data_IF_171242434783
#
_entry.id   IF_171242434783
#
_cell.length_a   1.000
_cell.length_b   1.000
_cell.length_c   1.000
_cell.angle_alpha   90.00
_cell.angle_beta   90.00
_cell.angle_gamma   90.00
#
_symmetry.space_group_name_H-M   'P 1'
#
loop_
_entity.id
_entity.type
_entity.pdbx_description
1 polymer ?
#
# COMPACT_ATOMS: atom_id res chain seq x y z
N UNK A 1 37.17 -43.03 -8.01
CA UNK A 1 38.31 -42.12 -7.50
C UNK A 1 38.50 -42.07 -6.08
N UNK A 2 38.99 -43.07 -5.09
CA UNK A 2 39.44 -43.07 -3.91
C UNK A 2 39.91 -41.56 -3.40
N UNK A 3 39.23 -40.80 -2.95
CA UNK A 3 40.12 -39.18 -1.78
C UNK A 3 41.20 -39.64 -1.24
N UNK A 4 42.33 -39.46 -1.76
CA UNK A 4 43.34 -39.33 -0.40
C UNK A 4 43.30 -38.57 1.07
N UNK A 5 43.31 -38.94 2.29
CA UNK A 5 43.38 -37.65 3.32
C UNK A 5 44.13 -36.95 3.65
N UNK A 6 43.62 -35.23 3.31
CA UNK A 6 44.25 -34.27 3.60
C UNK A 6 45.56 -34.31 4.10
N UNK A 7 45.43 -35.26 5.26
CA UNK A 7 47.30 -35.03 6.08
C UNK A 7 48.11 -36.22 5.18
N UNK A 8 48.01 -36.43 3.92
CA UNK A 8 49.44 -37.20 3.54
C UNK A 8 49.15 -36.46 1.88
N UNK A 9 48.66 -35.14 1.93
CA UNK A 9 49.30 -34.32 0.18
C UNK A 9 50.54 -33.50 0.74
N UNK A 10 50.81 -32.96 -0.07
CA UNK A 10 52.49 -32.39 -0.91
C UNK A 10 51.21 -30.98 -0.81
N UNK A 11 52.31 -29.92 -0.08
CA UNK A 11 51.94 -28.63 -0.41
C UNK A 11 51.34 -27.95 -2.17
N UNK A 12 51.85 -28.80 -3.04
CA UNK A 12 51.72 -28.80 -4.49
C UNK A 12 50.06 -28.95 -4.81
N UNK A 13 50.02 -30.48 -3.96
CA UNK A 13 48.80 -30.58 -4.27
C UNK A 13 47.70 -30.39 -3.62
N UNK A 14 47.61 -29.83 -2.23
CA UNK A 14 46.99 -29.22 -1.48
C UNK A 14 46.85 -27.58 -2.57
N UNK A 15 47.40 -26.81 -2.76
CA UNK A 15 47.70 -25.78 -3.43
C UNK A 15 46.79 -25.86 -5.18
N UNK A 16 46.83 -27.20 -5.43
CA UNK A 16 46.24 -27.48 -6.81
C UNK A 16 44.57 -27.58 -6.57
N UNK A 17 44.48 -28.39 -5.31
CA UNK A 17 43.08 -28.64 -4.60
C UNK A 17 42.12 -27.53 -4.52
N UNK A 18 42.93 -26.32 -3.95
CA UNK A 18 42.21 -25.52 -3.76
C UNK A 18 41.99 -24.02 -5.08
N UNK A 19 42.82 -24.21 -5.70
CA UNK A 19 42.44 -23.64 -7.13
C UNK A 19 41.44 -24.31 -7.56
N UNK A 20 41.47 -25.58 -8.11
CA UNK A 20 40.36 -26.55 -8.40
C UNK A 20 39.17 -26.06 -7.91
N UNK A 21 39.39 -25.89 -6.72
CA UNK A 21 37.70 -25.61 -5.59
C UNK A 21 37.29 -24.38 -6.47
N UNK A 22 38.38 -23.22 -6.13
CA UNK A 22 38.30 -21.70 -6.63
C UNK A 22 37.14 -22.03 -8.05
N UNK A 23 37.91 -22.05 -8.82
CA UNK A 23 37.44 -22.54 -10.01
C UNK A 23 36.02 -23.19 -10.96
N UNK A 24 35.94 -23.97 -9.69
CA UNK A 24 34.31 -24.58 -9.53
C UNK A 24 33.61 -23.52 -9.37
N UNK A 25 33.68 -22.84 -8.19
CA UNK A 25 33.08 -22.13 -7.21
C UNK A 25 32.88 -20.73 -8.61
N UNK A 26 33.93 -20.09 -8.88
CA UNK A 26 33.86 -19.23 -10.12
C UNK A 26 32.74 -19.88 -11.56
N UNK A 27 32.94 -21.01 -12.13
CA UNK A 27 32.30 -21.57 -12.84
C UNK A 27 30.39 -21.40 -12.21
N UNK A 28 30.49 -22.10 -10.96
CA UNK A 28 29.06 -22.01 -10.76
C UNK A 28 28.52 -20.69 -10.85
N UNK A 29 29.25 -19.38 -10.45
CA UNK A 29 28.60 -18.54 -10.14
C UNK A 29 28.28 -17.95 -11.62
N UNK A 30 29.55 -18.20 -12.33
CA UNK A 30 29.21 -17.83 -13.59
C UNK A 30 27.67 -18.72 -14.58
N UNK A 31 27.71 -19.49 -14.12
CA UNK A 31 26.50 -20.48 -14.68
C UNK A 31 25.24 -20.08 -14.40
N UNK A 32 25.23 -19.64 -12.96
CA UNK A 32 24.29 -18.92 -11.90
C UNK A 32 23.65 -17.77 -12.90
N UNK A 33 24.35 -17.08 -13.20
CA UNK A 33 24.47 -15.64 -13.46
C UNK A 33 23.98 -15.71 -15.29
N UNK A 34 24.46 -16.94 -16.03
CA UNK A 34 23.93 -16.96 -17.08
C UNK A 34 22.37 -17.74 -17.20
N UNK A 35 22.19 -18.44 -16.42
CA UNK A 35 20.80 -19.60 -16.18
C UNK A 35 19.32 -18.12 -15.52
N UNK A 36 20.31 -17.28 -14.76
CA UNK A 36 19.21 -15.81 -14.43
C UNK A 36 19.31 -15.34 -15.66
N UNK A 37 19.82 -14.93 -16.31
CA UNK A 37 19.62 -13.77 -17.29
C UNK A 37 18.92 -14.86 -18.20
N UNK A 38 19.09 -16.18 -18.60
CA UNK A 38 18.01 -16.80 -19.56
C UNK A 38 16.85 -16.68 -19.08
N UNK A 39 16.79 -17.42 -17.75
CA UNK A 39 15.28 -17.50 -17.19
C UNK A 39 14.28 -16.36 -16.59
N UNK A 40 15.14 -14.81 -16.43
CA UNK A 40 14.16 -13.83 -15.73
C UNK A 40 13.04 -13.36 -16.85
N UNK A 41 14.07 -13.00 -18.41
CA UNK A 41 13.10 -12.63 -19.30
C UNK A 41 11.73 -13.54 -19.56
N UNK A 42 11.66 -14.67 -19.74
CA UNK A 42 10.86 -15.70 -19.39
C UNK A 42 9.74 -15.19 -18.11
N UNK A 43 10.21 -15.23 -17.27
CA UNK A 43 9.28 -14.93 -15.79
C UNK A 43 8.73 -13.15 -16.33
N UNK A 44 9.78 -12.01 -16.24
CA UNK A 44 9.08 -11.05 -16.60
C UNK A 44 7.88 -10.75 -17.75
N UNK A 45 8.36 -11.72 -19.12
CA UNK A 45 7.03 -11.71 -19.80
C UNK A 45 6.00 -12.63 -19.70
N UNK A 46 5.64 -13.39 -18.58
CA UNK A 46 4.58 -13.86 -17.69
C UNK A 46 3.90 -12.86 -16.75
N UNK A 47 4.50 -12.19 -16.14
CA UNK A 47 4.38 -11.16 -15.26
C UNK A 47 3.43 -9.61 -16.12
N UNK A 48 4.08 -9.06 -17.08
CA UNK A 48 3.83 -8.13 -18.10
C UNK A 48 2.24 -8.87 -19.01
N UNK A 49 2.23 -9.66 -19.53
CA UNK A 49 1.05 -10.37 -19.47
C UNK A 49 0.40 -10.78 -19.10
N UNK A 50 0.21 -10.27 -17.53
CA UNK A 50 -0.84 -10.46 -16.57
C UNK A 50 -1.11 -8.94 -16.28
N UNK A 51 -0.03 -8.32 -16.11
CA UNK A 51 -0.56 -6.61 -15.94
C UNK A 51 -1.03 -5.78 -17.20
N UNK A 52 -0.72 -6.83 -18.35
CA UNK A 52 -1.85 -5.83 -19.82
C UNK A 52 -3.12 -6.51 -19.63
N UNK A 53 -3.39 -8.28 -19.22
CA UNK A 53 -4.48 -8.41 -18.69
C UNK A 53 -5.36 -7.51 -17.61
N UNK A 54 -4.43 -6.85 -16.78
CA UNK A 54 -5.33 -6.30 -15.42
C UNK A 54 -5.72 -5.13 -15.86
N UNK A 55 -4.96 -4.52 -16.66
CA UNK A 55 -5.28 -2.78 -17.37
C UNK A 55 -6.53 -3.08 -18.33
N UNK A 56 -6.55 -4.14 -19.30
CA UNK A 56 -7.77 -4.31 -20.01
C UNK A 56 -8.75 -4.61 -19.68
N UNK A 57 -8.94 -5.57 -18.35
CA UNK A 57 -10.12 -5.88 -17.37
C UNK A 57 -10.43 -4.67 -16.77
N UNK A 58 -9.96 -3.67 -16.62
CA UNK A 58 -10.06 -2.45 -15.39
C UNK A 58 -10.92 -1.70 -16.04
N UNK A 59 -10.28 -0.90 -17.82
CA UNK A 59 -10.95 -0.54 -18.89
C UNK A 59 -12.61 -1.17 -18.64
N UNK A 60 -12.29 -2.46 -18.90
CA UNK A 60 -13.97 -2.66 -19.33
C UNK A 60 -14.80 -2.68 -18.34
N UNK A 61 -14.23 -3.38 -17.43
CA UNK A 61 -15.23 -3.07 -15.94
C UNK A 61 -15.62 -1.65 -15.52
N UNK A 62 -14.49 -0.48 -15.61
CA UNK A 62 -14.96 0.84 -15.42
C UNK A 62 -15.97 1.25 -16.37
N UNK A 63 -15.78 0.52 -17.95
CA UNK A 63 -16.58 1.28 -19.01
C UNK A 63 -18.03 0.59 -18.58
N UNK A 64 -18.48 -0.45 -18.36
CA UNK A 64 -19.29 -1.04 -18.22
C UNK A 64 -20.59 -0.20 -17.26
N UNK A 65 -19.70 -0.09 -15.39
CA UNK A 65 -20.16 0.34 -14.49
C UNK A 65 -20.29 1.84 -15.29
N UNK A 66 -19.69 2.77 -15.62
CA UNK A 66 -20.13 3.84 -15.95
C UNK A 66 -21.53 4.07 -17.03
N UNK A 67 -21.40 2.97 -17.80
CA UNK A 67 -23.05 2.94 -18.54
C UNK A 67 -24.24 2.49 -17.28
N UNK A 68 -24.06 1.79 -16.67
CA UNK A 68 -24.96 1.68 -15.64
C UNK A 68 -24.89 2.89 -14.95
N UNK A 69 -24.27 3.98 -14.71
CA UNK A 69 -24.38 5.43 -13.60
C UNK A 69 -25.34 5.98 -14.51
N UNK A 70 -24.79 6.21 -15.96
CA UNK A 70 -25.25 6.82 -16.74
C UNK A 70 -26.99 6.85 -17.11
N UNK A 71 -27.31 5.17 -17.33
CA UNK A 71 -28.71 4.78 -17.45
C UNK A 71 -29.44 4.65 -15.90
N UNK A 72 -28.59 5.16 -14.62
CA UNK A 72 -29.22 4.96 -13.36
C UNK A 72 -29.84 6.78 -13.00
N UNK A 73 -28.76 7.55 -13.59
CA UNK A 73 -29.23 8.74 -13.65
C UNK A 73 -30.10 9.57 -14.49
N UNK A 74 -30.26 8.97 -15.60
CA UNK A 74 -31.85 9.13 -16.64
C UNK A 74 -32.73 8.28 -15.86
N UNK A 75 -32.94 7.27 -15.70
CA UNK A 75 -34.08 6.31 -15.11
C UNK A 75 -34.53 7.33 -13.37
N UNK A 76 -33.38 7.85 -12.99
CA UNK A 76 -34.03 8.73 -11.51
C UNK A 76 -33.84 10.10 -11.16
N UNK A 77 -33.44 10.40 -12.63
CA UNK A 77 -33.04 12.08 -12.79
C UNK A 77 -32.23 12.81 -11.90
N UNK A 78 -31.49 11.77 -11.07
CA UNK A 78 -30.13 12.15 -9.55
C UNK A 78 -29.45 11.63 -10.50
N UNK A 79 -28.05 13.02 -10.83
CA UNK A 79 -27.01 12.86 -10.83
C UNK A 79 -26.05 12.39 -9.73
N UNK A 80 -25.28 11.35 -9.17
CA UNK A 80 -24.71 11.34 -8.11
C UNK A 80 -23.32 11.45 -8.15
N UNK A 81 -23.05 12.25 -7.21
CA UNK A 81 -21.86 13.02 -6.57
C UNK A 81 -20.61 11.87 -6.00
N UNK A 82 -20.78 10.81 -5.53
CA UNK A 82 -20.43 9.62 -4.80
C UNK A 82 -18.98 9.28 -5.79
N UNK A 83 -17.68 9.31 -4.59
CA UNK A 83 -17.08 8.52 -4.99
C UNK A 83 -16.84 7.43 -5.15
N UNK A 84 -17.47 6.78 -4.97
CA UNK A 84 -17.65 5.62 -5.27
C UNK A 84 -19.05 4.15 -5.04
N UNK A 85 -19.26 3.72 -6.14
CA UNK A 85 -20.46 3.28 -6.06
C UNK A 85 -20.35 1.94 -6.18
N UNK A 86 -21.28 0.87 -5.78
CA UNK A 86 -21.49 -0.22 -5.24
C UNK A 86 -22.61 -1.07 -6.07
N UNK A 87 -22.22 -1.72 -6.81
CA UNK A 87 -23.67 -2.44 -7.43
C UNK A 87 -23.73 -3.69 -7.09
N UNK A 88 -25.05 -4.66 -6.37
CA UNK A 88 -25.37 -5.64 -6.10
C UNK A 88 -26.18 -6.34 -6.59
N UNK A 89 -25.98 -7.27 -6.80
CA UNK A 89 -27.31 -8.15 -8.47
C UNK A 89 -27.96 -8.68 -6.92
N UNK A 90 -29.53 -9.50 -7.63
CA UNK A 90 -30.46 -9.96 -6.87
C UNK A 90 -29.90 -11.52 -6.28
N UNK A 91 -28.81 -12.22 -6.83
CA UNK A 91 -27.86 -13.27 -6.55
C UNK A 91 -26.82 -12.86 -5.48
N UNK A 92 -26.72 -12.17 -5.16
CA UNK A 92 -25.58 -11.71 -4.28
C UNK A 92 -24.49 -11.06 -4.19
N UNK A 93 -23.75 -11.29 -6.20
CA UNK A 93 -22.47 -10.39 -6.31
C UNK A 93 -22.50 -9.28 -6.38
N UNK A 94 -21.68 -8.55 -5.96
CA UNK A 94 -21.14 -7.02 -5.55
C UNK A 94 -19.99 -6.48 -6.37
N UNK A 95 -19.94 -5.32 -7.00
CA UNK A 95 -18.80 -4.74 -7.41
C UNK A 95 -19.05 -3.15 -6.81
N UNK A 96 -18.13 -2.94 -6.35
CA UNK A 96 -17.43 -1.63 -5.98
C UNK A 96 -16.86 -1.11 -6.80
N UNK A 97 -16.37 0.10 -6.93
CA UNK A 97 -15.68 1.04 -7.96
C UNK A 97 -15.55 2.11 -7.34
N UNK A 98 -14.74 2.98 -7.61
CA UNK A 98 -14.09 4.45 -7.20
C UNK A 98 -12.75 4.73 -7.11
N UNK A 99 -12.36 5.68 -6.63
CA UNK A 99 -11.21 6.41 -6.64
C UNK A 99 -11.12 6.83 -5.42
N UNK A 100 -9.64 6.54 -4.76
CA UNK A 100 -9.01 6.98 -3.32
C UNK A 100 -8.23 8.30 -3.55
N UNK A 101 -8.62 9.33 -2.17
CA UNK A 101 -7.78 10.49 -2.43
C UNK A 101 -7.21 10.35 -1.52
N UNK A 102 -6.21 10.62 -1.44
CA UNK A 102 -4.99 11.56 -0.35
C UNK A 102 -5.41 12.72 0.18
N UNK A 103 -4.80 12.97 1.28
CA UNK A 103 -4.96 14.29 2.10
C UNK A 103 -3.81 14.92 1.64
N UNK A 104 -4.11 15.84 1.21
CA UNK A 104 -3.03 16.87 0.15
C UNK A 104 -3.51 18.62 0.58
N UNK A 105 -2.56 19.39 0.66
CA UNK A 105 -2.64 20.73 1.73
C UNK A 105 -1.97 22.05 0.49
N UNK A 106 -2.31 23.08 0.82
CA UNK A 106 -1.36 23.91 0.00
C UNK A 106 -0.27 24.87 0.67
N UNK A 107 0.56 25.76 0.34
CA UNK A 107 1.63 26.02 0.79
C UNK A 107 1.39 26.88 2.45
N UNK A 108 -0.04 27.24 2.59
CA UNK A 108 -0.03 27.60 4.11
C UNK A 108 -0.41 26.92 4.63
N UNK A 109 -0.21 26.02 4.82
CA UNK A 109 -0.56 24.80 5.57
C UNK A 109 0.65 24.86 6.75
N UNK A 110 1.95 24.83 6.85
CA UNK A 110 2.48 24.90 7.20
C UNK A 110 2.52 26.56 8.56
N UNK A 111 2.22 27.67 7.79
CA UNK A 111 1.65 29.30 8.41
C UNK A 111 0.68 28.37 9.56
N UNK A 112 -0.20 27.54 9.22
CA UNK A 112 -1.35 27.10 10.39
C UNK A 112 -0.64 26.62 11.27
N UNK A 113 -0.37 25.18 10.87
CA UNK A 113 0.55 24.48 11.97
C UNK A 113 1.45 25.40 12.57
N UNK A 114 2.57 26.34 12.17
CA UNK A 114 3.21 27.07 13.25
C UNK A 114 2.46 27.89 14.01
N UNK A 115 1.36 28.55 13.89
CA UNK A 115 0.33 29.08 15.00
C UNK A 115 -0.23 28.31 16.07
N UNK A 116 -0.23 27.45 15.32
CA UNK A 116 -1.26 26.32 16.17
C UNK A 116 0.04 25.30 17.28
N UNK A 117 0.76 25.29 16.98
CA UNK A 117 2.15 24.68 17.82
C UNK A 117 2.31 25.73 19.12
N UNK A 118 2.37 27.27 18.25
CA UNK A 118 3.08 28.19 19.19
C UNK A 118 1.96 28.53 20.18
N UNK A 119 0.94 28.63 19.83
CA UNK A 119 -0.02 28.39 21.13
C UNK A 119 0.01 27.16 22.25
N UNK A 120 0.00 25.89 21.30
CA UNK A 120 0.42 25.09 22.29
C UNK A 120 1.72 24.86 22.94
N UNK A 121 2.66 25.54 22.87
CA UNK A 121 4.06 25.41 23.87
C UNK A 121 4.14 26.47 24.74
N UNK A 122 2.49 27.66 24.68
CA UNK A 122 2.33 28.23 25.81
C UNK A 122 1.68 27.85 26.42
N UNK A 123 0.88 26.62 26.73
CA UNK A 123 -0.06 25.60 27.31
C UNK A 123 1.19 25.07 28.61
N UNK A 124 2.20 24.48 28.21
CA UNK A 124 3.15 23.45 28.88
C UNK A 124 3.96 24.77 30.19
N UNK A 125 3.10 24.71 30.98
CA UNK A 125 3.45 25.17 32.12
C UNK A 125 3.85 24.63 33.91
N UNK A 126 3.07 23.22 33.28
CA UNK A 126 3.31 21.93 34.30
C UNK A 126 3.60 20.40 33.69
N UNK A 127 3.82 19.57 34.54
CA UNK A 127 4.26 18.38 34.12
C UNK A 127 2.86 17.53 33.39
N UNK A 128 1.33 18.02 33.99
CA UNK A 128 0.51 17.44 33.22
C UNK A 128 0.20 18.23 32.16
N UNK A 129 0.15 19.87 31.98
CA UNK A 129 0.48 20.62 30.69
C UNK A 129 0.85 20.14 29.75
N UNK A 130 2.30 19.73 30.03
CA UNK A 130 3.31 19.00 28.79
C UNK A 130 2.72 17.70 28.73
N UNK A 131 2.29 16.65 29.17
CA UNK A 131 1.25 15.62 28.68
C UNK A 131 -0.02 15.92 27.23
N UNK A 132 -0.28 17.14 27.59
CA UNK A 132 -1.85 17.42 26.84
C UNK A 132 -1.02 17.75 25.88
N UNK A 133 0.12 18.82 25.90
CA UNK A 133 1.21 19.34 24.60
C UNK A 133 1.53 18.48 23.82
N UNK A 134 1.86 17.03 24.82
CA UNK A 134 2.12 15.86 23.86
C UNK A 134 1.41 15.14 22.91
N UNK A 135 0.14 15.05 23.15
CA UNK A 135 -0.92 14.46 22.85
C UNK A 135 -1.41 15.37 21.38
N UNK A 136 -1.48 16.77 21.75
CA UNK A 136 -2.19 17.42 20.57
C UNK A 136 -0.51 17.88 19.88
N UNK A 137 0.77 17.68 19.79
CA UNK A 137 1.60 17.28 18.90
C UNK A 137 1.39 15.98 18.03
N UNK A 138 0.81 14.90 18.37
CA UNK A 138 0.89 13.91 17.93
C UNK A 138 -0.61 14.18 16.93
N UNK A 139 -1.64 15.19 17.13
CA UNK A 139 -2.45 15.41 15.89
C UNK A 139 -1.96 15.92 15.19
N UNK A 140 -0.81 16.56 15.25
CA UNK A 140 -0.18 17.51 14.18
C UNK A 140 1.18 16.61 13.56
N UNK A 141 1.31 15.79 14.34
CA UNK A 141 2.47 14.84 13.24
C UNK A 141 1.68 13.97 11.68
N UNK A 142 2.76 14.56 10.89
CA UNK A 142 2.66 14.44 9.45
C UNK A 142 2.76 12.50 9.86
N UNK A 143 2.10 12.01 8.39
CA UNK A 143 1.88 10.40 7.92
C UNK A 143 3.50 10.39 7.55
N UNK A 144 3.65 8.99 7.22
CA UNK A 144 5.32 9.05 6.42
C UNK A 144 5.46 9.25 5.37
N UNK A 145 3.97 10.05 4.39
CA UNK A 145 4.45 10.82 3.21
C UNK A 145 4.81 12.59 3.63
N UNK A 146 5.38 12.67 4.50
CA UNK A 146 5.41 14.00 5.48
C UNK A 146 3.68 15.28 4.75
N UNK A 147 2.64 14.38 5.31
CA UNK A 147 1.06 14.92 5.07
C UNK A 147 0.51 15.09 6.30
N UNK A 148 -0.02 15.77 6.57
CA UNK A 148 -0.85 16.06 8.14
C UNK A 148 -2.19 15.16 7.54
N UNK A 149 -2.72 14.09 8.74
CA UNK A 149 -4.07 13.75 7.99
C UNK A 149 -5.00 14.74 8.89
N UNK A 150 -6.17 14.87 7.49
CA UNK A 150 -7.48 15.42 7.64
C UNK A 150 -8.37 15.57 8.64
N UNK A 151 -7.87 14.07 9.35
CA UNK A 151 -9.32 13.49 10.26
C UNK A 151 -8.47 14.20 11.75
N UNK A 152 -6.84 14.46 11.84
CA UNK A 152 -6.44 15.04 13.00
C UNK A 152 -7.05 16.71 12.98
N UNK A 153 -7.61 17.42 12.07
CA UNK A 153 -7.53 18.82 12.06
C UNK A 153 -8.96 18.85 11.94
N UNK A 154 -9.94 17.53 11.91
CA UNK A 154 -11.21 17.45 12.75
C UNK A 154 -11.44 17.64 14.23
N UNK A 155 -10.17 17.17 14.64
CA UNK A 155 -10.05 17.19 16.54
C UNK A 155 -9.73 18.51 16.43
N UNK A 156 -8.70 19.09 16.03
CA UNK A 156 -8.26 19.93 16.22
C UNK A 156 -9.30 21.13 16.31
N UNK A 157 -9.57 21.31 15.16
CA UNK A 157 -11.22 22.16 14.91
C UNK A 157 -12.13 21.85 16.28
N UNK A 158 -12.45 20.96 16.83
CA UNK A 158 -13.24 20.76 17.91
C UNK A 158 -12.36 21.35 19.10
N UNK A 159 -11.59 21.15 19.57
CA UNK A 159 -10.90 21.93 20.12
C UNK A 159 -10.43 23.68 20.35
N UNK A 160 -11.23 23.89 19.33
CA UNK A 160 -10.84 25.49 18.99
C UNK A 160 -12.20 26.34 19.98
N UNK A 161 -13.24 25.25 20.57
CA UNK A 161 -14.05 25.61 21.28
C UNK A 161 -13.82 26.08 22.65
N UNK A 162 -13.02 24.69 23.17
CA UNK A 162 -12.71 24.52 24.62
C UNK A 162 -11.62 25.62 25.05
N UNK A 163 -10.84 25.98 23.85
CA UNK A 163 -9.36 26.80 24.28
C UNK A 163 -9.96 28.38 24.69
N UNK A 164 -11.07 28.93 23.21
CA UNK A 164 -11.45 30.18 23.28
C UNK A 164 -10.42 31.29 23.02
N UNK A 165 -9.30 30.55 21.90
CA UNK A 165 -8.28 31.44 21.86
C UNK A 165 -7.99 31.76 20.15
N UNK A 166 -8.13 33.31 20.03
CA UNK A 166 -7.67 33.26 18.36
C UNK A 166 -6.62 33.01 17.36
N UNK A 167 -5.50 32.97 18.34
CA UNK A 167 -5.10 32.49 17.54
C UNK A 167 -4.13 31.18 17.53
N UNK A 168 -5.36 30.69 18.29
CA UNK A 168 -5.22 29.03 17.92
C UNK A 168 -5.95 28.96 16.99
N UNK A 169 -7.34 29.34 17.07
CA UNK A 169 -8.26 29.45 15.78
C UNK A 169 -8.35 29.75 14.41
N UNK A 170 -7.42 30.57 14.30
CA UNK A 170 -6.89 31.32 13.02
C UNK A 170 -5.86 29.94 12.94
N UNK A 171 -4.54 29.45 13.41
CA UNK A 171 -3.95 28.75 12.86
C UNK A 171 -5.29 27.11 12.41
N UNK A 172 -6.08 26.87 13.07
CA UNK A 172 -6.55 26.09 12.68
C UNK A 172 -7.50 25.77 12.07
N UNK A 173 -8.32 27.12 11.43
CA UNK A 173 -8.95 27.59 9.92
C UNK A 173 -7.69 27.79 8.59
N UNK A 174 -6.50 28.22 9.19
CA UNK A 174 -5.63 28.51 8.20
C UNK A 174 -5.34 26.81 7.69
N UNK A 175 -5.06 25.72 8.55
CA UNK A 175 -5.12 24.80 8.09
C UNK A 175 -6.42 24.11 7.27
N UNK A 176 -7.68 24.52 7.67
CA UNK A 176 -8.38 23.87 6.99
C UNK A 176 -8.97 24.36 5.69
N UNK A 177 -8.33 25.56 5.62
CA UNK A 177 -8.53 26.50 4.60
C UNK A 177 -7.17 25.95 3.39
N UNK A 178 -6.48 25.41 3.63
CA UNK A 178 -5.37 24.92 3.13
C UNK A 178 -5.58 23.44 2.70
N UNK A 179 -6.57 22.95 2.95
CA UNK A 179 -6.99 21.45 2.74
C UNK A 179 -7.28 21.14 1.27
N UNK A 180 -6.59 20.23 0.29
CA UNK A 180 -6.78 20.43 -1.07
C UNK A 180 -6.60 18.37 -0.95
N UNK A 181 -7.56 17.99 -0.74
CA UNK A 181 -7.88 16.95 -1.46
C UNK A 181 -7.55 16.33 -2.79
N UNK A 182 -6.65 15.36 -3.43
CA UNK A 182 -5.88 14.90 -4.15
C UNK A 182 -6.36 13.69 -5.02
N UNK A 183 -7.11 12.88 -5.75
CA UNK A 183 -7.53 11.64 -6.05
C UNK A 183 -5.74 11.04 -6.55
N UNK A 184 -6.10 9.70 -5.77
CA UNK A 184 -4.38 9.03 -5.89
C UNK A 184 -4.79 7.90 -6.50
N UNK A 185 -5.75 7.18 -6.54
CA UNK A 185 -5.92 5.73 -7.62
C UNK A 185 -7.40 5.28 -7.80
N UNK A 186 -7.76 4.87 -8.36
CA UNK A 186 -8.77 4.26 -8.93
C UNK A 186 -8.78 2.28 -8.82
N UNK A 187 -9.41 2.19 -7.82
CA UNK A 187 -10.15 0.71 -7.64
C UNK A 187 -11.55 0.38 -7.99
N UNK A 188 -11.27 -1.27 -8.05
CA UNK A 188 -12.37 -2.15 -8.37
C UNK A 188 -12.23 -3.20 -6.99
N UNK A 189 -13.28 -3.25 -6.56
CA UNK A 189 -13.55 -4.80 -5.23
C UNK A 189 -14.56 -5.48 -5.68
N UNK A 190 -14.67 -6.33 -5.49
CA UNK A 190 -15.77 -7.59 -5.86
C UNK A 190 -15.94 -8.87 -5.27
N UNK A 191 -17.05 -8.65 -4.99
CA UNK A 191 -17.61 -10.34 -3.87
C UNK A 191 -18.50 -11.02 -4.21
N UNK A 192 -18.55 -12.51 -3.99
CA UNK A 192 -19.61 -13.20 -4.73
C UNK A 192 -20.27 -13.84 -3.36
N UNK A 193 -20.71 -14.79 -3.55
CA UNK A 193 -21.91 -15.13 -2.89
C UNK A 193 -20.94 -16.98 -3.14
N UNK A 194 -20.49 -18.04 -1.76
CA UNK A 194 -20.47 -19.16 -1.98
C UNK A 194 -21.41 -20.15 -1.65
N UNK A 195 -21.13 -20.98 -1.91
CA UNK A 195 -22.56 -22.15 -1.66
C UNK A 195 -23.16 -22.17 -0.47
N UNK A 196 -22.47 -21.55 0.50
CA UNK A 196 -23.10 -21.49 1.99
C UNK A 196 -23.45 -19.85 2.34
N UNK A 197 -23.76 -19.42 1.17
CA UNK A 197 -24.32 -17.87 1.25
C UNK A 197 -23.49 -17.41 1.85
N UNK A 198 -22.32 -17.19 2.18
CA UNK A 198 -21.39 -16.30 2.72
C UNK A 198 -20.41 -15.75 1.46
N UNK A 199 -20.61 -14.21 1.73
CA UNK A 199 -19.78 -13.17 0.98
C UNK A 199 -18.11 -13.38 0.90
N UNK A 200 -17.83 -13.77 -0.14
CA UNK A 200 -16.31 -13.91 -0.44
C UNK A 200 -15.86 -13.10 -1.35
N UNK A 201 -14.63 -12.23 -0.94
CA UNK A 201 -13.99 -12.00 -1.61
C UNK A 201 -13.54 -12.64 -2.76
N UNK A 202 -13.57 -11.25 -4.36
CA UNK A 202 -12.92 -12.02 -5.27
C UNK A 202 -11.53 -11.39 -5.45
N UNK A 203 -10.27 -12.26 -4.95
CA UNK A 203 -8.79 -11.65 -5.26
C UNK A 203 -8.54 -11.11 -6.46
N UNK A 204 -7.90 -10.02 -6.77
CA UNK A 204 -7.72 -9.26 -7.72
C UNK A 204 -6.24 -8.93 -7.65
N UNK A 205 -5.67 -8.89 -7.15
CA UNK A 205 -4.10 -9.19 -6.60
C UNK A 205 -2.96 -10.26 -6.65
N UNK A 206 -1.84 -10.19 -7.12
CA UNK A 206 -1.29 -11.62 -7.17
C UNK A 206 -1.11 -12.13 -5.42
N UNK A 207 -0.47 -11.14 -4.84
CA UNK A 207 -0.59 -11.48 -3.26
C UNK A 207 -1.67 -11.71 -2.65
N UNK A 208 -3.12 -11.61 -3.26
CA UNK A 208 -4.34 -11.98 -2.83
C UNK A 208 -4.91 -13.17 -2.94
N UNK A 209 -4.21 -14.08 -4.15
CA UNK A 209 -4.53 -14.99 -5.05
C UNK A 209 -4.19 -16.46 -4.12
N UNK A 210 -4.80 -17.19 -4.02
CA UNK A 210 -3.45 -18.59 -2.70
C UNK A 210 -3.33 -19.14 -4.13
N UNK A 211 -2.41 -19.84 -3.22
CA UNK A 211 -1.72 -20.95 -4.64
C UNK A 211 -2.71 -22.03 -4.94
N UNK A 212 -3.15 -22.76 -5.83
CA UNK A 212 -3.54 -24.38 -5.74
C UNK A 212 -2.83 -25.17 -4.90
N UNK A 213 -4.43 -25.80 -4.47
CA UNK A 213 -4.57 -26.50 -3.45
C UNK A 213 -3.44 -27.73 -3.12
N UNK A 214 -2.75 -28.46 -3.97
CA UNK A 214 -1.42 -28.99 -4.09
C UNK A 214 -0.14 -28.89 -4.30
N UNK A 215 0.08 -27.21 -4.44
CA UNK A 215 1.36 -26.64 -4.57
C UNK A 215 2.42 -26.62 -3.48
N UNK A 216 3.49 -27.27 -3.29
CA UNK A 216 4.73 -27.26 -2.79
C UNK A 216 5.95 -26.53 -3.38
N UNK A 217 6.46 -25.85 -2.47
CA UNK A 217 7.61 -25.04 -2.65
C UNK A 217 8.76 -25.09 -1.38
N UNK A 218 9.27 -26.38 -1.84
CA UNK A 218 10.33 -26.89 -0.93
C UNK A 218 11.07 -25.75 -0.83
N UNK A 219 11.94 -24.58 -1.51
CA UNK A 219 12.53 -23.48 -0.66
C UNK A 219 12.10 -22.53 0.08
N UNK A 220 10.66 -22.39 0.25
CA UNK A 220 9.46 -21.35 1.06
C UNK A 220 8.79 -22.42 2.26
N UNK A 221 9.48 -23.23 1.92
CA UNK A 221 8.59 -24.16 3.28
C UNK A 221 8.48 -23.57 5.01
N UNK A 222 9.70 -22.99 5.20
CA UNK A 222 10.22 -22.53 6.56
C UNK A 222 9.85 -21.68 6.69
N UNK A 223 9.07 -20.70 5.76
CA UNK A 223 8.69 -19.12 6.01
C UNK A 223 7.38 -18.94 6.30
N UNK A 224 6.96 -17.96 7.10
CA UNK A 224 5.37 -17.94 7.56
C UNK A 224 4.61 -17.83 6.16
N UNK A 225 2.94 -18.89 6.85
CA UNK A 225 2.24 -18.79 5.80
C UNK A 225 2.31 -18.04 4.12
N UNK A 226 2.41 -18.78 3.41
CA UNK A 226 2.07 -18.53 1.95
C UNK A 226 0.67 -18.10 1.89
N UNK A 227 0.44 -16.73 1.80
CA UNK A 227 -0.69 -16.27 1.87
C UNK A 227 -2.04 -16.71 1.22
#
# INVERSE_FOLDING_TARGET
>A
MQTKPISEMTDAELQAEVKRREEAKQNDRKAYKELVNESLPTLMETLLKLSKVIKDVKLEVFTGVTGLLELKDKAYGIKDEQRSHTFTTEKGDSITLGYRINDGWDDTVGSGIAKVNKFIESLAKDDDSAKLVKTINQLLKKDAKGNLKSNRVIELDKLTQDFNNAEFTDGVEIIKASYKPVASCYFIEATTKNENGKDVSVPLSISSVDFPEDTRLPYFENRPSLC
#
